data_IF_121377722246
#
_entry.id   IF_121377722246
#
_cell.length_a   1.000
_cell.length_b   1.000
_cell.length_c   1.000
_cell.angle_alpha   90.00
_cell.angle_beta   90.00
_cell.angle_gamma   90.00
#
_symmetry.space_group_name_H-M   'P 1'
#
loop_
_entity.id
_entity.type
_entity.pdbx_description
1 polymer ?
#
# COMPACT_ATOMS: atom_id res chain seq x y z
N UNK A 1 -6.06 3.82 9.18
CA UNK A 1 -4.99 4.04 8.42
C UNK A 1 -5.66 3.77 6.62
N UNK A 2 -5.12 4.35 5.57
CA UNK A 2 -5.65 4.73 4.38
C UNK A 2 -4.99 3.92 3.25
N UNK A 3 -4.99 2.73 2.87
CA UNK A 3 -4.17 1.99 1.75
C UNK A 3 -5.08 1.98 0.49
N UNK A 4 -4.08 2.58 -0.67
CA UNK A 4 -4.74 2.67 -1.73
C UNK A 4 -3.84 1.15 -2.76
N UNK A 5 -4.90 0.00 -3.39
CA UNK A 5 -4.52 -1.04 -3.91
C UNK A 5 -4.45 -1.17 -5.59
N UNK A 6 -3.38 -1.35 -5.87
CA UNK A 6 -3.24 -1.36 -7.08
C UNK A 6 -2.92 -3.00 -7.39
N UNK A 7 -3.56 -3.80 -8.13
CA UNK A 7 -3.33 -5.07 -8.77
C UNK A 7 -2.20 -4.84 -10.16
N UNK A 8 -1.10 -5.19 -10.03
CA UNK A 8 -0.33 -4.85 -11.11
C UNK A 8 0.36 -6.25 -11.51
N UNK A 9 1.06 -6.19 -13.03
CA UNK A 9 1.91 -6.85 -13.35
C UNK A 9 2.95 -6.96 -13.65
N UNK A 10 3.59 -5.80 -12.25
CA UNK A 10 5.00 -5.26 -12.31
C UNK A 10 5.18 -4.16 -11.92
N UNK A 11 6.09 -3.56 -10.74
CA UNK A 11 5.56 -2.13 -10.47
C UNK A 11 7.51 -2.04 -9.75
N UNK A 12 7.90 -0.90 -9.67
CA UNK A 12 9.37 -0.84 -8.92
C UNK A 12 9.18 0.73 -8.58
N UNK A 13 10.06 1.05 -7.72
CA UNK A 13 10.39 2.68 -7.04
C UNK A 13 12.20 2.96 -7.14
N UNK A 14 12.26 3.99 -7.71
CA UNK A 14 13.39 4.47 -7.77
C UNK A 14 13.66 6.04 -7.06
N UNK A 15 14.91 5.88 -6.59
CA UNK A 15 14.96 6.91 -5.60
C UNK A 15 16.72 7.26 -6.47
N UNK A 16 16.72 8.42 -6.55
CA UNK A 16 17.57 9.37 -6.83
C UNK A 16 18.84 8.57 -7.84
N UNK A 17 17.66 7.96 -8.91
CA UNK A 17 17.87 7.33 -10.49
C UNK A 17 17.77 5.79 -10.21
N UNK A 18 17.97 5.13 -9.12
CA UNK A 18 18.20 3.40 -8.94
C UNK A 18 17.32 3.01 -8.28
N UNK A 19 16.78 1.75 -8.93
CA UNK A 19 15.54 1.30 -8.59
C UNK A 19 15.99 0.61 -7.20
N UNK A 20 15.22 0.77 -5.96
CA UNK A 20 15.65 0.45 -4.93
C UNK A 20 14.68 -0.57 -4.60
N UNK A 21 13.51 -1.00 -5.22
CA UNK A 21 12.42 -2.17 -5.05
C UNK A 21 12.00 -2.17 -6.24
N UNK A 22 11.47 -3.74 -6.35
CA UNK A 22 11.06 -4.13 -8.08
C UNK A 22 10.19 -5.42 -7.33
N UNK A 23 8.96 -5.18 -8.17
CA UNK A 23 8.49 -6.49 -8.17
C UNK A 23 7.57 -6.72 -9.34
N UNK A 24 7.02 -8.64 -9.39
CA UNK A 24 6.41 -8.70 -10.55
C UNK A 24 5.26 -8.99 -10.31
N UNK A 25 4.14 -9.73 -11.09
CA UNK A 25 2.82 -9.56 -10.35
C UNK A 25 2.37 -9.60 -8.95
N UNK A 26 1.46 -8.93 -8.84
CA UNK A 26 0.95 -9.01 -7.44
C UNK A 26 0.18 -7.46 -6.83
N UNK A 27 0.59 -6.64 -5.53
CA UNK A 27 -0.06 -5.47 -5.21
C UNK A 27 1.53 -4.33 -5.16
N UNK A 28 0.52 -3.26 -5.60
CA UNK A 28 1.24 -1.90 -5.23
C UNK A 28 0.58 -1.12 -4.23
N UNK A 29 1.49 -0.75 -3.06
CA UNK A 29 0.29 -0.09 -1.90
C UNK A 29 0.64 0.93 -2.09
N UNK A 30 -0.06 2.33 -1.92
CA UNK A 30 0.28 3.36 -1.42
C UNK A 30 -0.39 3.23 0.27
N UNK A 31 0.43 3.53 0.97
CA UNK A 31 0.32 3.43 2.58
C UNK A 31 0.17 4.70 3.45
N UNK A 32 -0.76 5.10 3.98
CA UNK A 32 -1.47 6.46 4.97
C UNK A 32 -1.23 6.01 6.08
N UNK A 33 -0.76 6.77 7.15
CA UNK A 33 -0.91 6.17 8.33
C UNK A 33 -1.74 7.51 8.98
N UNK A 34 -2.62 7.23 9.75
CA UNK A 34 -3.31 8.08 10.65
C UNK A 34 -3.04 8.36 12.27
N UNK A 35 -3.61 9.47 12.79
CA UNK A 35 -2.63 9.85 13.95
C UNK A 35 -3.71 9.36 15.33
N UNK A 36 -4.67 8.16 15.23
CA UNK A 36 -5.39 7.57 15.86
C UNK A 36 -5.43 5.76 15.69
N UNK A 37 -4.13 6.11 14.48
CA UNK A 37 -3.94 4.28 14.18
C UNK A 37 -3.24 3.28 15.50
N UNK A 38 -3.64 2.33 15.95
CA UNK A 38 -3.38 1.53 16.28
C UNK A 38 -3.13 0.23 15.88
N UNK A 39 -2.61 -0.76 16.88
CA UNK A 39 -1.89 -2.28 16.29
C UNK A 39 -3.22 -2.89 15.39
N UNK A 40 -4.07 -2.76 16.18
CA UNK A 40 -5.46 -3.55 15.52
C UNK A 40 -5.46 -2.85 13.58
N UNK A 41 -5.17 -1.78 13.78
CA UNK A 41 -5.34 -1.14 12.27
C UNK A 41 -4.40 -2.01 11.57
N UNK A 42 -3.08 -1.94 11.96
CA UNK A 42 -1.98 -2.89 11.21
C UNK A 42 -2.92 -4.27 10.99
N UNK A 43 -3.14 -5.01 11.88
CA UNK A 43 -3.45 -6.34 11.89
C UNK A 43 -4.63 -7.03 11.05
N UNK A 44 -5.92 -5.57 10.92
CA UNK A 44 -6.89 -5.66 10.16
C UNK A 44 -6.71 -5.37 8.86
N UNK A 45 -5.81 -4.47 8.52
CA UNK A 45 -4.86 -4.33 7.24
C UNK A 45 -4.21 -5.36 6.58
N UNK A 46 -3.46 -5.88 7.43
CA UNK A 46 -2.44 -7.03 6.74
C UNK A 46 -3.54 -8.18 6.02
N UNK A 47 -4.37 -8.67 7.27
CA UNK A 47 -5.40 -9.79 6.90
C UNK A 47 -5.98 -9.47 5.61
N UNK A 48 -6.49 -8.34 5.63
CA UNK A 48 -7.47 -7.62 4.12
C UNK A 48 -6.53 -7.92 3.11
N UNK A 49 -5.49 -7.43 2.96
CA UNK A 49 -4.76 -7.40 1.80
C UNK A 49 -4.18 -8.89 1.42
N UNK A 50 -3.58 -9.64 2.41
CA UNK A 50 -3.41 -11.24 1.51
C UNK A 50 -4.26 -11.92 1.60
N UNK A 51 -5.49 -11.80 1.94
CA UNK A 51 -6.78 -12.81 2.01
C UNK A 51 -7.55 -12.03 0.57
N UNK A 52 -7.85 -10.63 0.37
CA UNK A 52 -9.00 -10.15 -0.76
C UNK A 52 -8.90 -11.26 -2.21
N UNK A 53 -9.37 -11.19 -2.85
CA UNK A 53 -9.77 -12.30 -3.45
C UNK A 53 -9.98 -11.11 -4.53
N UNK A 54 -8.95 -10.45 -5.70
CA UNK A 54 -8.93 -9.59 -6.77
C UNK A 54 -8.21 -10.20 -7.75
N UNK A 55 -7.15 -11.68 -7.71
CA UNK A 55 -6.72 -11.79 -8.99
C UNK A 55 -7.55 -12.87 -9.43
N UNK A 56 -7.67 -13.22 -10.91
CA UNK A 56 -8.30 -13.56 -11.89
C UNK A 56 -8.04 -15.43 -11.63
N UNK A 57 -9.23 -16.52 -11.26
CA UNK A 57 -8.86 -17.84 -11.30
C UNK A 57 -8.92 -18.41 -12.84
N UNK A 58 -8.65 -19.53 -13.14
CA UNK A 58 -8.40 -20.49 -14.21
C UNK A 58 -10.32 -20.10 -14.99
N UNK A 59 -11.59 -19.69 -14.26
CA UNK A 59 -12.43 -19.10 -15.23
C UNK A 59 -12.53 -17.66 -15.70
N UNK A 60 -11.86 -16.74 -15.13
CA UNK A 60 -11.51 -15.12 -15.17
C UNK A 60 -12.39 -14.46 -14.01
N UNK A 61 -12.35 -15.05 -13.08
CA UNK A 61 -13.09 -14.87 -12.15
C UNK A 61 -12.65 -14.26 -10.77
N UNK A 62 -12.56 -12.73 -10.27
CA UNK A 62 -11.79 -12.06 -9.44
C UNK A 62 -11.89 -12.94 -8.11
N UNK A 63 -11.02 -14.28 -7.97
CA UNK A 63 -11.39 -15.18 -6.84
C UNK A 63 -9.95 -15.52 -5.58
N UNK A 64 -9.01 -15.43 -6.47
CA UNK A 64 -7.89 -15.73 -5.83
C UNK A 64 -6.69 -14.53 -5.47
N UNK A 65 -6.08 -14.68 -4.17
CA UNK A 65 -5.72 -13.90 -3.46
C UNK A 65 -4.12 -13.61 -3.74
N UNK A 66 -3.13 -12.70 -3.47
CA UNK A 66 -1.73 -12.33 -3.67
C UNK A 66 -1.60 -13.36 -3.14
N UNK A 67 -1.92 -14.21 -1.78
CA UNK A 67 -0.94 -15.34 -2.20
C UNK A 67 -1.05 -16.92 -2.84
N UNK A 68 -2.49 -16.85 -2.95
CA UNK A 68 -3.17 -18.24 -3.83
C UNK A 68 -2.13 -17.98 -5.36
N UNK A 69 -1.54 -16.60 -5.62
CA UNK A 69 -0.84 -16.92 -6.98
C UNK A 69 0.62 -16.46 -6.84
N UNK A 70 1.18 -16.78 -5.35
CA UNK A 70 2.42 -16.64 -5.07
C UNK A 70 3.02 -15.10 -5.71
N UNK A 71 2.35 -14.08 -5.78
CA UNK A 71 2.53 -12.50 -6.01
C UNK A 71 3.21 -11.97 -4.66
N UNK A 72 3.61 -10.58 -5.02
CA UNK A 72 4.79 -9.47 -3.96
C UNK A 72 3.34 -8.80 -3.85
N UNK A 73 4.19 -8.07 -2.66
CA UNK A 73 3.70 -6.71 -2.52
C UNK A 73 4.96 -5.68 -2.99
N UNK A 74 4.46 -4.45 -3.24
CA UNK A 74 5.53 -3.31 -3.24
C UNK A 74 5.07 -2.01 -2.46
N UNK A 75 5.26 -1.80 -1.32
CA UNK A 75 4.78 -0.91 0.22
C UNK A 75 5.60 0.43 0.01
N UNK A 76 4.53 1.50 -0.37
CA UNK A 76 5.26 2.59 -0.32
C UNK A 76 4.31 3.69 0.78
N UNK A 77 4.73 4.63 1.52
CA UNK A 77 4.51 5.27 2.29
C UNK A 77 3.97 6.26 1.72
N UNK A 78 2.56 7.15 1.75
CA UNK A 78 1.99 8.26 1.11
C UNK A 78 1.14 9.05 2.13
N UNK A 79 1.53 9.75 2.98
CA UNK A 79 0.62 10.45 3.82
C UNK A 79 0.01 11.17 3.16
N UNK A 80 -0.02 11.81 1.96
CA UNK A 80 -1.01 12.58 1.21
C UNK A 80 -2.03 12.21 1.11
N UNK A 81 -2.59 10.56 1.54
CA UNK A 81 -3.59 10.39 1.44
C UNK A 81 -4.87 10.81 2.77
N UNK A 82 -4.18 11.25 3.36
CA UNK A 82 -4.65 12.49 4.51
C UNK A 82 -4.98 13.87 4.17
N UNK A 83 -4.85 14.20 2.90
CA UNK A 83 -4.93 14.99 2.48
C UNK A 83 -6.58 16.16 2.34
N UNK A 84 -6.13 17.26 2.95
CA UNK A 84 -7.63 17.93 3.16
C UNK A 84 -7.43 18.84 1.70
N UNK A 85 -8.77 19.07 1.19
CA UNK A 85 -8.47 19.67 -0.16
C UNK A 85 -9.62 20.71 0.01
N UNK A 86 -10.64 20.91 1.39
CA UNK A 86 -12.22 21.48 1.89
C UNK A 86 -12.03 23.01 1.09
N UNK A 87 -10.45 23.79 1.63
CA UNK A 87 -10.66 25.44 1.45
C UNK A 87 -9.12 25.45 0.55
N UNK A 88 -10.03 26.25 -0.90
CA UNK A 88 -8.60 26.42 -1.38
C UNK A 88 -7.96 25.33 -2.16
N UNK A 89 -6.83 25.89 -2.97
CA UNK A 89 -5.97 24.91 -3.85
C UNK A 89 -5.25 24.21 -3.48
N UNK A 90 -4.49 24.72 -2.58
CA UNK A 90 -3.52 23.72 -1.62
C UNK A 90 -3.82 22.91 -0.18
N UNK A 91 -3.50 21.97 -0.58
CA UNK A 91 -3.99 20.63 0.31
C UNK A 91 -3.32 21.30 1.56
N UNK A 92 -4.26 20.94 2.51
CA UNK A 92 -3.82 20.88 4.11
C UNK A 92 -3.13 19.14 4.61
N UNK A 93 -2.24 18.70 5.15
CA UNK A 93 -1.75 17.42 5.50
C UNK A 93 -2.21 16.90 7.22
N UNK A 94 -2.62 18.16 7.72
CA UNK A 94 -3.06 18.17 9.09
C UNK A 94 -3.78 16.68 9.71
N UNK A 95 -4.37 16.16 9.03
CA UNK A 95 -5.21 14.83 9.30
C UNK A 95 -4.09 13.59 9.26
N UNK A 96 -2.69 14.10 8.64
CA UNK A 96 -1.79 12.95 8.79
C UNK A 96 -1.28 12.59 10.34
N UNK A 97 -1.11 11.32 10.63
CA UNK A 97 -0.14 11.03 11.68
C UNK A 97 1.35 11.98 11.15
N UNK A 98 2.17 11.97 12.45
CA UNK A 98 3.29 13.16 12.60
C UNK A 98 3.89 11.97 11.72
N UNK A 99 5.75 12.49 11.79
CA UNK A 99 6.15 11.62 10.93
C UNK A 99 7.06 10.53 11.57
N UNK A 100 7.06 10.80 12.94
CA UNK A 100 7.83 9.39 13.82
C UNK A 100 6.94 8.59 13.86
N UNK A 101 5.81 9.05 14.42
CA UNK A 101 4.86 7.73 14.47
C UNK A 101 4.02 7.11 13.14
N UNK A 102 4.34 7.35 12.00
CA UNK A 102 4.17 7.12 10.98
C UNK A 102 4.87 6.33 9.90
N UNK A 103 6.39 6.71 10.68
CA UNK A 103 7.35 5.77 9.78
C UNK A 103 7.56 4.47 10.94
N UNK A 104 7.11 4.15 12.16
CA UNK A 104 7.05 3.38 13.45
C UNK A 104 5.81 2.42 12.22
N UNK A 105 5.06 2.82 12.53
CA UNK A 105 3.58 1.89 11.88
C UNK A 105 3.60 1.61 10.74
N UNK A 106 4.49 2.25 9.63
CA UNK A 106 4.81 1.90 8.20
C UNK A 106 5.81 0.75 8.21
N UNK A 107 6.92 0.74 9.11
CA UNK A 107 7.71 -0.38 9.26
C UNK A 107 6.96 -1.54 9.71
N UNK A 108 6.45 -1.42 11.14
CA UNK A 108 5.42 -2.78 11.87
C UNK A 108 4.52 -2.89 10.69
N UNK A 109 3.74 -2.60 9.83
CA UNK A 109 3.10 -2.83 8.78
C UNK A 109 3.77 -3.58 7.97
N UNK A 110 5.03 -3.28 7.52
CA UNK A 110 5.84 -4.04 6.17
C UNK A 110 6.16 -5.02 7.24
N UNK A 111 6.95 -4.70 8.32
CA UNK A 111 7.36 -6.51 9.32
C UNK A 111 6.10 -7.75 8.94
N UNK A 112 4.95 -7.20 9.40
CA UNK A 112 3.99 -8.04 9.44
C UNK A 112 3.03 -8.38 8.34
N UNK A 113 3.29 -8.08 7.05
CA UNK A 113 3.30 -8.10 5.49
C UNK A 113 3.97 -9.12 5.32
N UNK A 114 5.55 -9.23 5.55
CA UNK A 114 6.72 -9.77 5.31
C UNK A 114 5.86 -10.99 5.94
N UNK A 115 5.88 -11.39 7.08
CA UNK A 115 5.56 -13.07 7.34
C UNK A 115 4.27 -13.49 6.20
N UNK A 116 3.35 -12.88 5.33
CA UNK A 116 2.62 -13.62 4.83
C UNK A 116 2.74 -13.80 3.38
N UNK A 117 3.51 -12.77 3.00
CA UNK A 117 4.05 -12.73 1.28
C UNK A 117 5.19 -11.69 1.51
N UNK A 118 6.18 -12.18 -0.08
CA UNK A 118 7.48 -11.34 0.00
C UNK A 118 6.73 -9.66 -0.06
N UNK A 119 7.62 -8.82 0.78
CA UNK A 119 7.71 -7.37 0.36
C UNK A 119 8.65 -6.69 0.18
N UNK A 120 8.72 -5.66 -1.22
CA UNK A 120 9.33 -4.72 -1.46
C UNK A 120 9.10 -3.43 -0.70
N UNK A 121 10.26 -2.56 -0.72
CA UNK A 121 9.70 -0.90 0.01
C UNK A 121 9.62 -0.09 -0.57
N UNK A 122 9.87 1.19 -0.36
CA UNK A 122 10.54 2.43 -0.59
C UNK A 122 11.11 2.64 0.35
N UNK A 123 11.66 4.09 0.58
CA UNK A 123 12.55 4.48 1.80
C UNK A 123 11.23 5.80 2.38
N UNK A 124 10.75 5.63 3.81
CA UNK A 124 9.89 6.23 4.23
C UNK A 124 10.65 7.92 4.29
N UNK A 125 9.49 9.09 3.91
CA UNK A 125 9.98 10.19 3.19
C UNK A 125 11.19 10.97 2.61
N UNK A 126 11.25 9.49 1.45
CA UNK A 126 12.68 9.86 0.24
C UNK A 126 11.28 10.61 -0.89
N UNK A 127 12.34 11.10 -1.73
CA UNK A 127 11.45 11.70 -3.27
C UNK A 127 11.82 10.25 -3.61
N UNK A 128 10.53 9.66 -4.12
CA UNK A 128 10.50 8.21 -5.13
C UNK A 128 9.81 8.40 -6.17
N UNK A 129 10.19 7.73 -7.14
CA UNK A 129 9.66 8.10 -8.63
C UNK A 129 9.09 6.13 -8.78
N UNK A 130 7.80 5.97 -8.57
CA UNK A 130 6.73 4.70 -8.74
C UNK A 130 6.25 5.07 -9.87
N UNK A 131 6.85 3.48 -10.71
CA UNK A 131 6.16 2.90 -11.85
C UNK A 131 5.37 1.70 -11.49
N UNK A 132 4.78 1.61 -12.38
CA UNK A 132 3.65 0.77 -12.42
C UNK A 132 2.45 -0.21 -13.41
N UNK A 133 2.27 -0.92 -13.71
CA UNK A 133 1.25 -1.37 -15.05
C UNK A 133 0.36 -2.61 -14.15
N UNK A 134 -0.95 -1.00 -13.81
CA UNK A 134 -1.91 -1.61 -12.90
C UNK A 134 -3.11 -2.62 -14.12
N UNK A 135 -2.84 -3.55 -13.49
CA UNK A 135 -3.22 -5.06 -14.57
C UNK A 135 -5.06 -5.00 -14.01
N UNK A 136 -5.63 -4.25 -15.46
CA UNK A 136 -7.49 -4.76 -15.30
C UNK A 136 -8.06 -3.66 -15.67
N UNK A 137 -8.19 -2.14 -15.40
CA UNK A 137 -7.12 -1.52 -14.06
C UNK A 137 -8.29 -2.37 -12.68
N UNK A 138 -7.04 -2.53 -11.62
CA UNK A 138 -8.24 -2.89 -10.40
C UNK A 138 -7.44 -1.64 -9.42
N UNK A 139 -8.30 -1.19 -8.72
CA UNK A 139 -7.66 -0.27 -7.76
C UNK A 139 -8.84 -0.03 -6.93
N UNK A 140 -8.57 0.04 -5.05
CA UNK A 140 -9.01 -0.35 -4.50
C UNK A 140 -8.95 0.32 -2.85
N UNK A 141 -9.90 1.01 -2.56
CA UNK A 141 -9.30 1.95 -1.45
C UNK A 141 -10.09 1.35 0.32
N UNK A 142 -8.78 0.93 0.64
CA UNK A 142 -8.82 0.22 2.14
C UNK A 142 -9.00 1.58 3.40
N UNK A 143 -9.77 1.84 3.93
CA UNK A 143 -9.80 2.17 5.46
C UNK A 143 -10.42 1.52 6.83
N UNK A 144 -8.78 1.71 7.41
CA UNK A 144 -9.44 0.96 8.92
C UNK A 144 -10.59 1.63 9.41
N UNK A 145 -10.56 3.06 9.53
CA UNK A 145 -11.80 3.75 10.04
C UNK A 145 -12.97 3.78 9.83
N UNK A 146 -13.03 2.85 8.22
CA UNK A 146 -14.48 3.14 8.23
C UNK A 146 -14.65 1.62 7.26
N UNK A 147 -14.91 0.21 8.05
CA UNK A 147 -14.72 -0.68 7.56
C UNK A 147 -16.26 -0.88 6.69
#
# INVERSE_FOLDING_TARGET
>A
MKIIIQRVKKAQVSIEGQIHGKINQGLLLLVGVGPEDQEEDLDYAVRKLVNMRIFSDAEGKMNLSVKDIEGEILSISQFTLFADTKKGNRPAFTGAAKPDMASDFYDAFNQKLAQEVPVQTGIFGADMQVELVNDGPVTIILDTKNK
#
